data_IF_130835254207
#
_entry.id   IF_130835254207
#
_cell.length_a   1.000
_cell.length_b   1.000
_cell.length_c   1.000
_cell.angle_alpha   90.00
_cell.angle_beta   90.00
_cell.angle_gamma   90.00
#
_symmetry.space_group_name_H-M   'P 1'
#
loop_
_entity.id
_entity.type
_entity.pdbx_description
1 polymer ?
#
# COMPACT_ATOMS: atom_id res chain seq x y z
N UNK A 1 -7.04 35.98 4.72
CA UNK A 1 -6.89 35.13 4.27
C UNK A 1 -5.92 34.08 4.47
N UNK A 2 -3.90 34.73 4.97
CA UNK A 2 -3.67 33.61 5.68
C UNK A 2 -3.73 32.78 6.59
N UNK A 3 -4.71 33.22 7.70
CA UNK A 3 -4.97 32.23 8.56
C UNK A 3 -5.92 30.76 7.78
N UNK A 4 -6.57 31.08 6.72
CA UNK A 4 -7.83 30.40 6.08
C UNK A 4 -6.54 29.54 5.30
N UNK A 5 -5.59 29.78 4.72
CA UNK A 5 -4.37 28.77 3.98
C UNK A 5 -4.08 28.18 5.13
N UNK A 6 -3.40 28.88 5.99
CA UNK A 6 -2.84 27.75 7.13
C UNK A 6 -3.84 26.76 7.25
N UNK A 7 -4.90 27.46 7.76
CA UNK A 7 -6.21 26.05 8.31
C UNK A 7 -5.99 25.26 7.05
N UNK A 8 -6.40 25.30 5.78
CA UNK A 8 -6.03 24.41 4.38
C UNK A 8 -5.09 23.69 4.46
N UNK A 9 -3.87 23.85 4.72
CA UNK A 9 -2.66 23.39 4.92
C UNK A 9 -2.74 22.52 6.05
N UNK A 10 -3.30 22.78 7.03
CA UNK A 10 -3.55 21.84 8.45
C UNK A 10 -4.18 21.02 8.25
N UNK A 11 -5.81 20.75 7.33
CA UNK A 11 -6.62 19.95 7.25
C UNK A 11 -6.11 19.18 6.26
N UNK A 12 -5.12 18.94 5.36
CA UNK A 12 -4.11 18.34 4.32
C UNK A 12 -3.27 17.23 5.14
N UNK A 13 -2.95 17.56 6.07
CA UNK A 13 -1.81 16.79 6.84
C UNK A 13 -2.81 15.56 7.91
N UNK A 14 -3.88 15.94 7.77
CA UNK A 14 -4.87 15.37 9.03
C UNK A 14 -4.86 13.71 8.21
N UNK A 15 -5.40 14.28 6.83
CA UNK A 15 -5.94 13.07 6.15
C UNK A 15 -5.11 12.12 5.36
N UNK A 16 -3.59 12.02 5.12
CA UNK A 16 -2.52 11.35 4.73
C UNK A 16 -2.66 10.40 5.58
N UNK A 17 -3.11 10.41 6.61
CA UNK A 17 -2.43 9.35 7.87
C UNK A 17 -3.27 8.00 7.88
N UNK A 18 -4.54 8.33 7.10
CA UNK A 18 -5.57 6.88 7.39
C UNK A 18 -5.38 6.29 5.71
N UNK A 19 -4.76 6.65 4.89
CA UNK A 19 -4.70 6.04 4.04
C UNK A 19 -4.08 4.76 3.73
N UNK A 20 -2.79 4.34 4.58
CA UNK A 20 -2.53 3.33 4.13
C UNK A 20 -2.93 2.16 5.25
N UNK A 21 -3.47 2.29 5.89
CA UNK A 21 -4.06 0.64 6.46
C UNK A 21 -5.39 0.49 5.59
N UNK A 22 -6.05 1.32 4.93
CA UNK A 22 -6.89 1.19 3.53
C UNK A 22 -6.60 0.75 2.17
N UNK A 23 -4.74 0.71 2.21
CA UNK A 23 -4.12 0.45 0.77
C UNK A 23 -3.89 -0.71 1.13
N UNK A 24 -3.07 -0.98 2.21
CA UNK A 24 -2.67 -2.79 3.10
C UNK A 24 -4.09 -3.75 2.92
N UNK A 25 -5.11 -2.96 3.44
CA UNK A 25 -6.55 -4.21 2.99
C UNK A 25 -6.98 -4.10 1.10
N UNK A 26 -6.43 -3.05 0.68
CA UNK A 26 -6.76 -3.22 -0.51
C UNK A 26 -5.76 -4.22 -1.87
N UNK A 27 -4.58 -3.68 -1.28
CA UNK A 27 -3.50 -4.77 -2.02
C UNK A 27 -3.80 -6.16 -1.22
N UNK A 28 -4.61 -6.33 0.06
CA UNK A 28 -4.45 -7.66 0.39
C UNK A 28 -5.91 -8.53 -1.10
N UNK A 29 -7.13 -7.65 -1.00
CA UNK A 29 -8.01 -7.84 -2.03
C UNK A 29 -7.27 -8.28 -3.23
N UNK A 30 -6.80 -7.32 -3.72
CA UNK A 30 -6.00 -7.12 -5.33
C UNK A 30 -5.17 -8.74 -5.29
N UNK A 31 -4.44 -9.09 -3.93
CA UNK A 31 -3.86 -10.24 -4.15
C UNK A 31 -4.57 -11.43 -4.36
N UNK A 32 -5.94 -11.54 -3.78
CA UNK A 32 -6.80 -12.22 -3.42
C UNK A 32 -7.30 -12.65 -5.31
N UNK A 33 -7.25 -11.90 -5.74
CA UNK A 33 -8.03 -11.75 -7.02
C UNK A 33 -7.20 -11.94 -7.98
N UNK A 34 -6.05 -12.23 -7.71
CA UNK A 34 -4.78 -12.43 -8.58
C UNK A 34 -4.20 -11.03 -9.09
N UNK A 35 -4.83 -10.48 -8.98
CA UNK A 35 -4.02 -9.28 -9.44
C UNK A 35 -3.14 -8.06 -8.67
N UNK A 36 -1.72 -9.32 -8.72
CA UNK A 36 -0.59 -8.85 -8.26
C UNK A 36 0.49 -7.67 -8.54
N UNK A 37 0.47 -7.40 -9.68
CA UNK A 37 0.74 -5.60 -10.20
C UNK A 37 0.07 -4.77 -9.19
N UNK A 38 -1.06 -4.63 -9.29
CA UNK A 38 -2.14 -4.01 -8.23
C UNK A 38 -1.77 -4.28 -6.61
N UNK A 39 -1.59 -5.53 -6.33
CA UNK A 39 -1.21 -5.78 -4.81
C UNK A 39 0.53 -5.33 -4.69
N UNK A 40 0.93 -5.37 -5.52
CA UNK A 40 2.63 -4.67 -5.25
C UNK A 40 2.84 -3.26 -5.06
N UNK A 41 1.91 -2.79 -6.16
CA UNK A 41 1.54 -1.05 -6.27
C UNK A 41 1.03 -0.44 -4.27
N UNK A 42 0.13 -1.22 -4.17
CA UNK A 42 -0.69 -0.73 -2.54
C UNK A 42 -0.11 -1.29 -1.63
N UNK A 43 1.09 -2.38 -1.77
CA UNK A 43 1.43 -2.93 -0.48
C UNK A 43 3.00 -2.27 -0.57
N UNK A 44 4.15 -1.97 -1.34
CA UNK A 44 4.88 -1.35 -1.41
C UNK A 44 4.90 -0.03 -0.07
N UNK A 45 3.87 1.10 -0.58
CA UNK A 45 3.94 2.59 -0.26
C UNK A 45 4.00 2.13 1.96
N UNK A 46 3.51 0.98 2.14
CA UNK A 46 2.82 0.24 3.45
C UNK A 46 3.64 0.20 4.13
N UNK A 47 5.01 -0.13 3.53
CA UNK A 47 6.49 -0.28 4.23
C UNK A 47 7.41 1.04 4.90
N UNK A 48 7.04 1.86 4.55
CA UNK A 48 7.62 3.42 4.36
C UNK A 48 6.58 4.02 5.12
N UNK A 49 5.70 3.83 5.23
CA UNK A 49 4.20 4.21 6.27
C UNK A 49 4.64 4.26 7.58
N UNK A 50 4.85 5.31 8.28
CA UNK A 50 5.06 5.33 10.23
C UNK A 50 4.39 4.03 10.62
N UNK A 51 3.00 3.99 10.65
CA UNK A 51 1.74 3.24 11.18
C UNK A 51 1.67 2.34 10.18
N UNK A 52 2.48 1.53 9.48
CA UNK A 52 1.93 0.48 9.07
C UNK A 52 3.52 -0.26 8.47
N UNK A 53 4.81 -0.11 8.41
CA UNK A 53 5.85 -0.21 8.49
C UNK A 53 6.12 -1.28 9.50
N UNK A 54 5.90 -0.91 11.17
CA UNK A 54 5.97 -1.66 12.11
C UNK A 54 5.19 -2.74 12.25
N UNK A 55 3.92 -3.04 11.19
CA UNK A 55 2.94 -4.02 11.59
C UNK A 55 3.55 -5.29 11.10
N UNK A 56 3.14 -5.75 11.67
CA UNK A 56 3.43 -7.67 10.98
C UNK A 56 2.66 -8.16 9.66
N UNK A 57 1.07 -7.49 9.88
CA UNK A 57 0.49 -7.92 8.81
C UNK A 57 0.47 -7.16 7.52
N UNK A 58 1.97 -5.97 7.83
CA UNK A 58 2.21 -5.68 6.39
C UNK A 58 3.31 -6.51 5.60
N UNK A 59 3.96 -6.96 6.04
CA UNK A 59 5.05 -7.87 6.07
C UNK A 59 4.37 -9.22 5.59
N UNK A 60 3.36 -9.73 6.13
CA UNK A 60 3.06 -10.94 5.91
C UNK A 60 2.31 -10.70 4.44
N UNK A 61 1.36 -9.87 4.67
CA UNK A 61 0.70 -9.56 2.81
C UNK A 61 1.97 -9.41 2.03
N UNK A 62 2.63 -8.62 2.25
CA UNK A 62 4.12 -8.52 1.45
C UNK A 62 4.58 -9.26 0.85
N UNK A 63 5.08 -10.10 1.91
CA UNK A 63 5.88 -11.64 1.30
C UNK A 63 5.21 -12.25 0.87
N UNK A 64 3.45 -12.77 0.72
CA UNK A 64 2.99 -13.40 -0.20
C UNK A 64 2.64 -13.01 -1.47
N UNK A 65 2.42 -11.85 -1.04
CA UNK A 65 2.56 -10.98 -2.55
C UNK A 65 3.71 -11.05 -3.53
N UNK A 66 4.75 -10.61 -3.31
CA UNK A 66 5.84 -11.08 -3.47
C UNK A 66 6.52 -12.90 -3.94
N UNK A 67 6.04 -13.55 -3.44
CA UNK A 67 6.25 -14.83 -3.23
C UNK A 67 5.58 -15.55 -4.33
N UNK A 68 4.24 -15.04 -4.40
CA UNK A 68 3.83 -15.12 -5.85
C UNK A 68 3.90 -14.73 -7.23
N UNK A 69 4.23 -13.29 -7.10
CA UNK A 69 4.78 -12.95 -8.07
C UNK A 69 6.42 -13.64 -8.70
N UNK A 70 6.80 -14.15 -8.06
CA UNK A 70 8.48 -14.83 -8.04
C UNK A 70 7.97 -16.42 -8.64
N UNK A 71 7.03 -16.93 -8.23
CA UNK A 71 6.75 -18.06 -8.80
C UNK A 71 5.59 -18.21 -10.06
N UNK A 72 5.42 -17.31 -10.06
CA UNK A 72 4.37 -16.82 -11.60
C UNK A 72 5.07 -17.23 -12.92
N UNK A 73 4.69 -17.55 -13.93
CA UNK A 73 4.90 -18.28 -15.23
C UNK A 73 4.26 -17.17 -15.93
N UNK A 74 3.74 -16.67 -15.49
CA UNK A 74 3.04 -15.12 -16.61
C UNK A 74 3.86 -13.97 -16.77
N UNK A 75 4.09 -13.28 -18.01
CA UNK A 75 5.11 -12.69 -18.70
C UNK A 75 5.20 -11.65 -17.91
N UNK A 76 3.72 -11.10 -17.92
CA UNK A 76 3.34 -9.82 -17.31
C UNK A 76 3.46 -9.52 -15.60
N UNK A 77 3.97 -10.81 -14.99
CA UNK A 77 4.82 -10.91 -13.74
C UNK A 77 5.98 -11.02 -13.31
N UNK A 78 6.68 -11.60 -14.47
CA UNK A 78 8.47 -12.02 -14.72
C UNK A 78 8.52 -10.30 -14.62
N UNK A 79 8.33 -9.28 -14.83
CA UNK A 79 8.85 -8.18 -15.19
C UNK A 79 8.83 -7.59 -14.24
N UNK A 80 7.81 -7.63 -12.90
CA UNK A 80 7.17 -6.66 -11.87
C UNK A 80 8.56 -7.04 -10.50
#
# INVERSE_FOLDING_TARGET
>A
MKKLIMLLIAAFIVTGINAQNSKRTSAFNYFKNGKLDKAKEYIDPCITHEKTMNVAKTWYYRGNIYLQIALSKKPEYQSL
#
